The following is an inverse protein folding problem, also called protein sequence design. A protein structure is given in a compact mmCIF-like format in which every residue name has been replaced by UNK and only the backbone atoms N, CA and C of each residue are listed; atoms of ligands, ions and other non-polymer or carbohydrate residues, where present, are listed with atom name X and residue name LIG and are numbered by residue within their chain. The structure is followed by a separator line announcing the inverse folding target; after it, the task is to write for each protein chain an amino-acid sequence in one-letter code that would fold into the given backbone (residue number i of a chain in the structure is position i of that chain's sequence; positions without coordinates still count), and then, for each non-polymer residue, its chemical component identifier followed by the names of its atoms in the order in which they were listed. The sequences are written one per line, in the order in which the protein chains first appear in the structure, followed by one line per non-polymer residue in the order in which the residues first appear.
data_IF_866974380558
#
_entry.id   IF_866974380558
#
_cell.length_a   1.000
_cell.length_b   1.000
_cell.length_c   1.000
_cell.angle_alpha   90.00
_cell.angle_beta   90.00
_cell.angle_gamma   90.00
#
_symmetry.space_group_name_H-M   'P 1'
#
loop_
_entity.id
_entity.type
_entity.pdbx_description
1 polymer ?
#
# COMPACT_ATOMS: atom_id res chain seq x y z
N UNK A 1 22.05 15.88 7.56
CA UNK A 1 20.65 15.70 6.10
C UNK A 1 20.67 14.15 5.89
N UNK A 2 19.89 13.45 6.09
CA UNK A 2 19.50 12.52 5.76
C UNK A 2 18.88 12.47 4.22
N UNK A 3 19.29 11.53 3.58
CA UNK A 3 18.78 10.84 1.80
C UNK A 3 17.30 11.14 2.16
N UNK A 4 16.70 12.07 1.28
CA UNK A 4 15.43 11.27 1.28
C UNK A 4 15.15 10.35 0.30
N UNK A 5 14.48 9.01 0.90
CA UNK A 5 14.37 7.67 -0.02
C UNK A 5 13.84 8.12 -1.62
N UNK A 6 14.24 8.11 -2.26
CA UNK A 6 13.67 8.05 -3.49
C UNK A 6 12.32 7.09 -3.35
N UNK A 7 11.12 7.79 -3.98
CA UNK A 7 9.83 6.60 -3.40
C UNK A 7 10.15 5.78 -4.24
N UNK A 8 10.55 4.48 -3.48
CA UNK A 8 10.70 3.11 -4.27
C UNK A 8 9.64 2.83 -4.78
N UNK A 9 9.99 1.57 -6.26
CA UNK A 9 8.84 0.94 -6.76
C UNK A 9 8.12 0.27 -5.76
N UNK A 10 7.12 0.40 -5.65
CA UNK A 10 6.31 -0.54 -4.50
C UNK A 10 6.63 -2.24 -4.46
N UNK A 11 6.94 -2.71 -3.60
CA UNK A 11 6.97 -4.50 -3.57
C UNK A 11 5.86 -4.82 -3.10
N UNK A 12 5.13 -4.16 -2.09
CA UNK A 12 3.71 -4.15 -1.73
C UNK A 12 2.58 -3.33 -1.81
N UNK A 13 1.53 -3.64 -2.70
CA UNK A 13 0.51 -2.77 -2.16
C UNK A 13 -0.68 -3.53 -1.46
N UNK A 14 -1.33 -2.38 -0.28
CA UNK A 14 -1.60 -2.43 0.39
C UNK A 14 -3.62 -2.10 -0.27
N UNK A 15 -4.26 -3.37 -0.29
CA UNK A 15 -5.89 -2.55 -0.48
C UNK A 15 -6.50 -2.04 0.45
N UNK A 16 -7.35 -0.58 0.25
CA UNK A 16 -7.51 -0.12 1.52
C UNK A 16 -8.81 0.75 0.77
N UNK A 17 -9.15 0.46 0.25
CA UNK A 17 -10.01 1.32 -1.13
C UNK A 17 -11.59 1.15 -0.21
N UNK A 18 -11.65 0.46 0.55
CA UNK A 18 -13.68 -0.05 1.07
C UNK A 18 -13.91 0.42 2.27
N UNK A 19 -15.17 0.97 2.30
CA UNK A 19 -16.02 2.32 3.46
C UNK A 19 -15.54 1.12 5.08
N UNK A 20 -15.64 -0.50 4.55
CA UNK A 20 -16.35 -1.04 5.35
C UNK A 20 -14.63 -1.25 6.18
N UNK A 21 -14.83 -0.68 7.42
CA UNK A 21 -13.62 -1.69 8.40
C UNK A 21 -13.64 -2.96 9.06
N UNK A 22 -13.06 -3.66 8.75
CA UNK A 22 -13.14 -5.03 9.42
C UNK A 22 -11.92 -5.18 10.06
N UNK A 23 -11.77 -6.76 11.01
CA UNK A 23 -10.78 -6.54 11.78
C UNK A 23 -9.03 -6.93 10.85
N UNK A 24 -9.50 -6.97 9.79
CA UNK A 24 -8.16 -7.46 8.40
C UNK A 24 -7.52 -5.85 8.86
N UNK A 25 -8.25 -4.80 8.27
CA UNK A 25 -8.05 -3.71 8.33
C UNK A 25 -7.41 -2.62 9.71
N UNK A 26 -7.88 -3.09 10.38
CA UNK A 26 -7.53 -2.91 12.26
C UNK A 26 -6.21 -3.41 12.09
N UNK A 27 -5.54 -4.85 12.01
CA UNK A 27 -4.38 -5.15 12.28
C UNK A 27 -3.43 -5.27 11.33
N UNK A 28 -4.03 -4.81 10.07
CA UNK A 28 -3.14 -4.43 9.01
C UNK A 28 -2.28 -2.79 9.60
N UNK A 29 -3.52 -1.80 9.62
CA UNK A 29 -3.05 -0.76 10.32
C UNK A 29 -2.26 -0.36 11.17
N UNK A 30 -2.17 -1.43 12.53
CA UNK A 30 -1.63 -1.72 13.60
C UNK A 30 0.11 -1.56 13.24
N UNK A 31 0.58 -3.09 12.34
CA UNK A 31 1.16 -3.61 12.02
C UNK A 31 2.34 -2.97 10.65
N UNK A 32 1.57 -1.58 10.39
CA UNK A 32 1.86 -0.84 8.96
C UNK A 32 3.23 -0.68 9.22
N UNK A 33 3.49 0.12 10.30
CA UNK A 33 4.89 0.97 10.52
C UNK A 33 5.59 -0.12 10.61
N UNK A 34 5.49 -1.31 11.24
CA UNK A 34 6.63 -2.58 10.86
C UNK A 34 6.37 -2.79 9.65
N UNK A 35 6.04 -3.23 8.62
CA UNK A 35 5.83 -3.69 7.38
C UNK A 35 6.80 -2.70 6.45
N UNK A 36 6.56 -1.20 6.45
CA UNK A 36 6.99 0.07 5.97
C UNK A 36 8.57 -0.47 6.37
N UNK A 37 9.21 -0.69 7.35
CA UNK A 37 10.80 -0.67 7.58
C UNK A 37 10.93 -2.19 6.49
N UNK A 38 10.42 -3.13 6.52
CA UNK A 38 10.86 -4.50 6.06
C UNK A 38 10.69 -4.49 4.16
N UNK A 39 9.81 -3.27 3.29
CA UNK A 39 9.50 -3.29 2.30
C UNK A 39 8.62 -2.17 1.83
N UNK A 40 8.86 -1.82 0.45
CA UNK A 40 8.73 -0.82 -0.21
C UNK A 40 7.20 -0.83 -0.28
N UNK A 41 6.15 -0.44 0.96
CA UNK A 41 4.47 -0.41 0.70
C UNK A 41 4.15 0.59 0.56
N UNK A 42 3.06 0.50 -0.27
CA UNK A 42 1.96 1.77 -0.42
C UNK A 42 0.48 1.11 0.13
N UNK A 43 -0.19 2.16 0.17
CA UNK A 43 -1.82 1.99 0.53
C UNK A 43 -2.27 2.33 -0.56
N UNK A 44 -3.13 1.50 -1.27
CA UNK A 44 -4.23 1.84 -1.89
C UNK A 44 -5.55 2.27 -1.71
N UNK A 45 -5.91 3.70 -1.64
CA UNK A 45 -6.99 3.56 -1.22
C UNK A 45 -6.69 4.79 0.29
N UNK A 46 -7.89 5.62 0.97
CA UNK A 46 -7.71 6.44 1.99
C UNK A 46 -8.45 6.15 3.76
N UNK A 47 -9.20 4.98 3.50
CA UNK A 47 -10.22 4.86 4.45
C UNK A 47 -9.79 3.93 5.61
N UNK A 48 -9.99 4.98 7.22
CA UNK A 48 -9.42 4.71 8.44
C UNK A 48 -7.76 4.84 8.05
N UNK A 49 -7.42 5.28 7.21
CA UNK A 49 -5.66 5.27 7.24
C UNK A 49 -5.57 6.63 7.89
N UNK A 50 -4.36 6.38 8.74
CA UNK A 50 -3.65 7.58 9.28
C UNK A 50 -3.40 8.70 8.86
N UNK A 51 -3.02 9.73 8.90
CA UNK A 51 -2.79 11.34 7.83
C UNK A 51 -1.10 10.90 7.64
N UNK A 52 -0.57 10.45 8.75
CA UNK A 52 1.11 10.41 8.65
C UNK A 52 1.05 9.08 7.29
N UNK A 53 0.26 8.14 6.91
CA UNK A 53 1.15 7.24 6.12
C UNK A 53 0.26 7.55 4.55
N UNK A 54 1.67 7.19 3.56
CA UNK A 54 1.59 7.79 2.43
C UNK A 54 0.30 6.59 1.56
N UNK A 55 -0.64 7.14 0.96
CA UNK A 55 -1.48 6.86 0.52
C UNK A 55 -1.13 6.82 -1.70
N UNK A 56 -1.52 5.50 -2.04
CA UNK A 56 -1.80 6.11 -3.49
C UNK A 56 -2.99 5.82 -4.19
N UNK A 57 -3.16 6.82 -5.12
CA UNK A 57 -4.97 6.59 -5.61
C UNK A 57 -4.73 5.64 -6.91
N UNK A 58 -5.52 5.50 -7.42
CA UNK A 58 -5.46 4.13 -8.15
C UNK A 58 -5.00 4.02 -9.46
N UNK A 59 -5.27 5.69 -10.74
CA UNK A 59 -4.84 5.87 -11.90
C UNK A 59 -3.46 6.06 -11.92
N UNK A 60 -2.90 6.89 -10.66
CA UNK A 60 -1.58 7.05 -10.59
C UNK A 60 -0.86 5.35 -10.55
N UNK A 61 -1.63 4.98 -9.67
CA UNK A 61 -0.56 3.46 -9.13
C UNK A 61 -0.64 2.75 -10.14
N UNK A 62 -1.89 2.75 -11.17
CA UNK A 62 -1.89 1.83 -12.54
C UNK A 62 -0.76 2.26 -13.31
N UNK A 63 -0.46 3.48 -13.77
CA UNK A 63 0.57 4.17 -14.57
C UNK A 63 1.73 3.73 -13.84
N UNK A 64 2.13 3.39 -12.80
CA UNK A 64 3.51 3.11 -12.24
C UNK A 64 3.35 2.04 -12.88
N UNK A 65 2.88 1.16 -12.42
CA UNK A 65 2.80 -0.59 -12.72
C UNK A 65 2.88 -0.71 -13.98
N UNK A 66 2.59 0.08 -15.15
CA UNK A 66 2.57 0.02 -16.30
C UNK A 66 3.77 0.33 -17.47
N UNK A 67 4.31 1.23 -16.54
CA UNK A 67 5.95 2.05 -16.50
C UNK A 67 7.08 0.97 -16.89
N UNK A 68 7.86 1.44 -17.80
CA UNK A 68 9.20 0.78 -17.80
C UNK A 68 9.77 0.13 -16.48
N UNK A 69 9.46 1.09 -15.28
CA UNK A 69 9.82 0.78 -14.65
C UNK A 69 10.12 -0.29 -13.31
N UNK A 70 8.16 -1.05 -14.11
CA UNK A 70 7.64 -1.76 -13.10
C UNK A 70 8.48 -3.27 -14.25
N UNK A 71 9.15 -3.03 -15.19
CA UNK A 71 9.57 -4.39 -15.86
C UNK A 71 10.74 -5.42 -15.36
N UNK A 72 10.34 -6.82 -14.97
CA UNK A 72 10.83 -7.78 -14.79
C UNK A 72 10.99 -7.25 -12.73
N UNK A 73 10.00 -6.58 -12.07
CA UNK A 73 9.81 -6.34 -11.06
C UNK A 73 8.38 -7.01 -10.39
N UNK A 74 8.70 -8.05 -9.42
CA UNK A 74 7.81 -8.38 -8.99
C UNK A 74 6.83 -7.22 -7.95
N UNK A 75 6.10 -7.50 -7.84
CA UNK A 75 4.73 -6.49 -6.88
C UNK A 75 3.67 -7.44 -6.42
N UNK A 76 3.22 -7.60 -5.11
CA UNK A 76 2.22 -8.05 -4.35
C UNK A 76 1.21 -7.16 -4.15
N UNK A 77 0.27 -7.54 -4.59
CA UNK A 77 -1.15 -6.98 -4.42
C UNK A 77 -1.47 -8.10 -3.11
N UNK A 78 -1.84 -7.15 -2.11
CA UNK A 78 -2.03 -7.98 -0.39
C UNK A 78 -4.00 -7.74 -0.60
N UNK A 79 -4.50 -8.62 -1.65
CA UNK A 79 -6.27 -8.61 -1.59
C UNK A 79 -6.57 -9.00 -0.53
N UNK A 80 -7.49 -7.84 0.26
CA UNK A 80 -8.33 -8.51 0.98
C UNK A 80 -9.70 -9.21 0.64
N UNK A 81 -10.27 -10.30 1.38
CA UNK A 81 -11.46 -10.61 0.93
C UNK A 81 -12.53 -9.85 2.26
N UNK A 82 -13.65 -9.82 1.89
CA UNK A 82 -14.77 -8.74 2.33
C UNK A 82 -15.72 -9.43 3.21
N UNK A 83 -15.51 -10.89 3.03
CA UNK A 83 -16.73 -11.72 3.52
C UNK A 83 -16.55 -12.31 5.03
N UNK A 84 -15.86 -11.89 5.57
CA UNK A 84 -14.74 -11.92 6.61
C UNK A 84 -16.11 -10.71 7.87
N UNK A 85 -17.46 -11.13 7.55
CA UNK A 85 -18.74 -10.66 8.61
C UNK A 85 -20.05 -11.64 7.78
#
# INVERSE_FOLDING_TARGET
MTPTARDPFPEVILGNANRRFSGVTSTMLQVLAHQQDQAALVVLGAWHLPSTVKRVQFLPLLRKLCSRQAQGRTVVFHARRNNEM
#
